data_IF_343313498748
#
_entry.id   IF_343313498748
#
_cell.length_a   1.000
_cell.length_b   1.000
_cell.length_c   1.000
_cell.angle_alpha   90.00
_cell.angle_beta   90.00
_cell.angle_gamma   90.00
#
_symmetry.space_group_name_H-M   'P 1'
#
loop_
_entity.id
_entity.type
_entity.pdbx_description
1 polymer ?
#
# COMPACT_ATOMS: atom_id res chain seq x y z
N UNK A 1 37.29 11.37 4.36
CA UNK A 1 36.65 12.34 5.35
C UNK A 1 35.68 11.17 6.09
N UNK A 2 36.70 10.71 6.98
CA UNK A 2 35.61 9.65 7.97
C UNK A 2 34.91 10.20 9.23
N UNK A 3 33.99 10.67 8.88
CA UNK A 3 33.25 10.83 9.54
C UNK A 3 32.11 10.09 10.65
N UNK A 4 32.94 9.40 11.59
CA UNK A 4 32.89 8.62 12.59
C UNK A 4 31.64 9.24 13.55
N UNK A 5 30.50 7.76 13.45
CA UNK A 5 29.07 8.01 14.35
C UNK A 5 29.18 8.04 15.65
N UNK A 6 30.21 8.24 15.96
CA UNK A 6 30.36 8.43 17.99
C UNK A 6 30.31 10.18 18.05
N UNK A 7 29.34 10.99 17.32
CA UNK A 7 29.70 12.20 17.58
C UNK A 7 27.80 12.71 17.73
N UNK A 8 26.84 11.54 17.80
CA UNK A 8 25.10 11.64 18.16
C UNK A 8 25.36 11.67 19.71
N UNK A 9 26.00 12.35 20.17
CA UNK A 9 25.87 11.95 21.86
C UNK A 9 24.44 12.83 22.26
N UNK A 10 23.55 11.79 22.47
CA UNK A 10 22.76 12.92 23.99
C UNK A 10 21.82 13.88 23.45
N UNK A 11 21.99 14.25 22.38
CA UNK A 11 21.24 16.04 22.31
C UNK A 11 19.75 15.15 22.96
N UNK A 12 18.95 15.63 24.23
CA UNK A 12 18.13 15.10 25.09
C UNK A 12 17.19 15.11 23.91
N UNK A 13 16.47 14.59 23.49
CA UNK A 13 14.93 14.40 22.98
C UNK A 13 14.28 15.59 23.41
N UNK A 14 14.36 16.32 23.05
CA UNK A 14 12.76 17.30 23.21
C UNK A 14 11.37 17.09 23.75
N UNK A 15 11.32 17.27 25.23
CA UNK A 15 10.01 17.26 25.79
C UNK A 15 8.83 17.54 25.06
N UNK A 16 7.98 16.29 24.89
CA UNK A 16 7.03 16.69 23.96
C UNK A 16 5.87 17.58 24.53
N UNK A 17 6.04 19.01 23.78
CA UNK A 17 4.65 19.94 23.57
C UNK A 17 3.42 19.55 24.48
N UNK A 18 2.48 20.14 25.07
CA UNK A 18 1.08 20.04 25.23
C UNK A 18 0.47 19.59 24.02
N UNK A 19 0.24 20.47 22.69
CA UNK A 19 -0.09 19.89 21.66
C UNK A 19 0.19 18.28 21.05
N UNK A 20 1.44 18.26 21.36
CA UNK A 20 2.20 17.01 20.79
C UNK A 20 1.43 15.48 21.80
N UNK A 21 1.39 15.96 22.97
CA UNK A 21 0.82 14.80 23.83
C UNK A 21 -0.92 14.73 23.42
N UNK A 22 -1.48 16.16 23.28
CA UNK A 22 -2.95 15.56 22.90
C UNK A 22 -2.77 14.81 21.66
N UNK A 23 -1.95 15.05 20.85
CA UNK A 23 -2.09 14.28 19.45
C UNK A 23 -1.39 12.93 19.66
N UNK A 24 -0.60 12.49 20.54
CA UNK A 24 -0.17 10.95 21.26
C UNK A 24 -1.76 10.73 21.33
N UNK A 25 -2.36 10.87 22.70
CA UNK A 25 -3.78 10.81 23.21
C UNK A 25 -4.50 10.31 22.01
N UNK A 26 -5.15 11.31 20.78
CA UNK A 26 -5.69 11.19 20.09
C UNK A 26 -5.19 9.99 18.93
N UNK A 27 -4.02 9.99 18.57
CA UNK A 27 -3.87 8.84 18.31
C UNK A 27 -3.93 6.83 18.61
N UNK A 28 -3.46 7.09 19.95
CA UNK A 28 -3.44 6.55 20.71
C UNK A 28 -4.98 5.89 20.75
N UNK A 29 -5.91 6.40 21.38
CA UNK A 29 -7.16 6.23 20.97
C UNK A 29 -7.99 5.86 20.10
N UNK A 30 -7.72 6.12 18.64
CA UNK A 30 -7.55 5.82 17.50
C UNK A 30 -7.42 4.72 17.16
N UNK A 31 -5.90 4.14 17.57
CA UNK A 31 -5.68 3.00 17.58
C UNK A 31 -6.28 2.08 18.11
N UNK A 32 -6.73 2.03 19.30
CA UNK A 32 -7.35 1.65 20.58
C UNK A 32 -8.73 1.06 19.51
N UNK A 33 -9.38 1.97 19.00
CA UNK A 33 -10.77 1.87 18.28
C UNK A 33 -10.79 0.93 17.44
N UNK A 34 -9.66 1.02 16.24
CA UNK A 34 -9.14 0.20 15.23
C UNK A 34 -8.98 -1.25 15.26
N UNK A 35 -8.14 -1.36 16.89
CA UNK A 35 -7.75 -3.12 16.77
C UNK A 35 -9.26 -3.34 17.80
N UNK A 36 -9.67 -2.74 18.47
CA UNK A 36 -10.87 -3.40 19.11
C UNK A 36 -12.27 -3.46 18.27
N UNK A 37 -12.63 -2.47 17.06
CA UNK A 37 -13.04 -2.96 15.90
C UNK A 37 -13.33 -4.20 15.16
N UNK A 38 -12.08 -4.21 15.04
CA UNK A 38 -11.71 -5.88 14.41
C UNK A 38 -11.82 -6.61 15.49
N UNK A 39 -11.72 -6.62 16.93
CA UNK A 39 -11.93 -7.92 17.83
C UNK A 39 -13.29 -7.63 18.04
N UNK A 40 -14.31 -6.85 18.32
CA UNK A 40 -15.25 -6.97 18.11
C UNK A 40 -16.51 -6.69 16.93
N UNK A 41 -15.96 -7.29 15.84
CA UNK A 41 -16.50 -7.43 14.30
C UNK A 41 -16.28 -9.30 15.07
N UNK A 42 -15.44 -10.04 15.40
CA UNK A 42 -15.28 -11.18 15.15
C UNK A 42 -15.34 -11.74 16.42
N UNK A 43 -16.27 -10.93 17.64
CA UNK A 43 -16.70 -11.94 18.76
C UNK A 43 -17.88 -11.70 18.90
N UNK A 44 -18.63 -9.96 18.38
CA UNK A 44 -20.23 -9.97 18.67
C UNK A 44 -20.68 -9.48 17.53
N UNK A 45 -20.24 -9.53 16.21
CA UNK A 45 -21.20 -9.23 15.10
C UNK A 45 -21.03 -7.77 15.00
N UNK A 46 -20.56 -6.63 15.73
CA UNK A 46 -20.68 -5.58 15.42
C UNK A 46 -19.73 -5.10 14.35
N UNK A 47 -20.67 -4.10 13.43
CA UNK A 47 -19.65 -3.82 12.41
C UNK A 47 -19.43 -2.39 12.46
N UNK A 48 -18.54 -1.87 13.00
CA UNK A 48 -18.09 -0.21 13.10
C UNK A 48 -17.62 -0.28 11.16
N UNK A 49 -18.11 0.33 10.76
CA UNK A 49 -17.33 1.10 9.46
C UNK A 49 -15.53 1.87 9.84
N UNK A 50 -14.62 1.14 9.30
CA UNK A 50 -13.45 1.84 9.71
C UNK A 50 -13.14 3.04 8.76
N UNK A 51 -13.95 3.19 7.99
CA UNK A 51 -14.23 4.16 6.95
C UNK A 51 -14.70 5.60 7.81
N UNK A 52 -16.03 5.28 8.97
CA UNK A 52 -16.37 6.17 9.42
C UNK A 52 -16.11 6.81 10.59
N UNK A 53 -14.89 5.58 11.23
CA UNK A 53 -13.90 5.91 11.78
C UNK A 53 -12.86 6.74 11.89
N UNK A 54 -12.45 6.64 10.54
CA UNK A 54 -11.51 7.61 10.44
C UNK A 54 -11.96 8.88 9.93
N UNK A 55 -12.92 9.22 9.04
CA UNK A 55 -13.51 9.90 8.91
C UNK A 55 -14.15 11.05 10.17
N UNK A 56 -14.38 10.26 11.09
CA UNK A 56 -15.02 10.65 12.38
C UNK A 56 -13.81 11.70 12.92
N UNK A 57 -12.71 10.81 13.19
CA UNK A 57 -11.22 11.26 13.75
C UNK A 57 -11.09 12.41 13.03
N UNK A 58 -11.26 12.39 11.41
CA UNK A 58 -10.58 13.46 10.67
C UNK A 58 -11.02 14.49 10.82
N UNK A 59 -12.66 14.43 10.55
CA UNK A 59 -13.49 15.84 11.01
C UNK A 59 -13.39 16.80 12.93
N UNK A 60 -13.28 15.57 13.20
CA UNK A 60 -12.69 16.00 15.17
C UNK A 60 -11.63 16.73 15.21
N UNK A 61 -10.51 16.92 14.41
CA UNK A 61 -8.94 17.36 13.94
C UNK A 61 -9.16 18.47 13.53
N UNK A 62 -10.44 18.99 13.11
CA UNK A 62 -11.34 20.55 12.51
C UNK A 62 -12.02 20.96 13.61
N UNK A 63 -12.25 20.38 14.82
CA UNK A 63 -13.53 20.98 15.81
C UNK A 63 -12.31 21.80 16.67
N UNK A 64 -12.85 23.01 17.24
CA UNK A 64 -12.15 24.26 17.90
C UNK A 64 -12.41 23.28 19.57
N UNK A 65 -10.88 23.62 20.18
CA UNK A 65 -10.80 23.19 21.20
C UNK A 65 -10.07 21.44 21.49
N UNK A 66 -10.60 20.93 20.67
CA UNK A 66 -10.04 19.39 19.95
C UNK A 66 -9.06 18.79 19.29
N UNK A 67 -9.72 19.33 17.89
CA UNK A 67 -8.28 19.11 17.20
C UNK A 67 -7.37 20.22 16.99
N UNK A 68 -6.55 19.91 16.05
CA UNK A 68 -5.21 20.85 15.57
C UNK A 68 -5.06 21.82 14.10
N UNK A 69 -6.03 21.12 13.31
CA UNK A 69 -6.33 21.46 11.75
C UNK A 69 -6.92 22.16 12.06
N UNK A 70 -6.30 23.28 11.17
CA UNK A 70 -7.30 24.70 10.56
C UNK A 70 -7.69 23.99 8.88
N UNK A 71 -8.16 25.03 8.60
CA UNK A 71 -8.76 24.96 7.18
C UNK A 71 -7.35 25.03 6.30
N UNK A 72 -6.67 25.77 6.77
CA UNK A 72 -5.47 26.20 5.92
C UNK A 72 -4.52 25.04 5.58
N UNK A 73 -4.63 23.95 6.45
CA UNK A 73 -4.00 22.64 6.69
C UNK A 73 -4.15 21.67 5.29
N UNK A 74 -5.54 21.88 5.13
CA UNK A 74 -5.95 21.19 3.83
C UNK A 74 -5.05 21.51 3.01
N UNK A 75 -4.39 22.67 2.31
CA UNK A 75 -3.78 23.16 1.52
C UNK A 75 -2.52 21.72 0.90
N UNK A 76 -2.60 20.86 1.93
CA UNK A 76 -0.91 19.86 2.67
C UNK A 76 -1.10 18.54 2.11
N UNK A 77 -2.79 18.39 1.79
CA UNK A 77 -3.43 16.97 1.32
C UNK A 77 -3.18 17.09 0.04
N UNK A 78 -2.29 15.61 -0.01
CA UNK A 78 -2.33 15.07 -1.63
C UNK A 78 -3.56 14.95 -2.28
N UNK A 79 -4.12 15.83 -2.64
CA UNK A 79 -5.50 15.56 -3.46
C UNK A 79 -5.04 15.05 -5.09
N UNK A 80 -4.18 14.90 -5.58
CA UNK A 80 -3.69 14.22 -6.53
C UNK A 80 -3.98 12.57 -6.67
N UNK A 81 -3.84 12.28 -5.24
CA UNK A 81 -4.00 10.91 -4.69
C UNK A 81 -5.51 10.68 -4.91
N UNK A 82 -6.11 11.14 -3.83
CA UNK A 82 -7.41 11.28 -4.07
C UNK A 82 -8.25 11.22 -5.41
N UNK A 83 -7.43 12.12 -5.63
CA UNK A 83 -8.00 11.79 -7.83
C UNK A 83 -8.06 10.94 -8.29
N UNK A 84 -6.59 10.55 -8.02
CA UNK A 84 -6.25 9.59 -8.69
C UNK A 84 -7.17 7.84 -8.10
N UNK A 85 -7.34 7.98 -7.34
CA UNK A 85 -8.29 6.99 -6.92
C UNK A 85 -9.31 6.99 -7.03
N UNK A 86 -10.02 8.00 -7.45
CA UNK A 86 -11.50 8.25 -7.90
C UNK A 86 -11.29 7.81 -9.72
N UNK A 87 -10.23 8.05 -10.33
CA UNK A 87 -10.22 8.12 -11.62
C UNK A 87 -10.11 6.29 -11.75
N UNK A 88 -9.31 5.72 -10.69
CA UNK A 88 -9.32 4.20 -10.98
C UNK A 88 -10.34 3.31 -10.67
N UNK A 89 -11.13 3.41 -9.59
CA UNK A 89 -12.58 3.16 -9.52
C UNK A 89 -13.56 3.71 -10.88
N UNK A 90 -13.31 4.23 -11.26
CA UNK A 90 -14.22 4.68 -12.11
C UNK A 90 -13.84 4.24 -13.76
N UNK A 91 -12.53 3.86 -13.84
CA UNK A 91 -12.14 2.52 -14.84
C UNK A 91 -12.62 1.51 -14.46
N UNK A 92 -12.21 0.73 -13.41
CA UNK A 92 -12.58 -0.62 -13.07
C UNK A 92 -14.18 -0.51 -13.31
N UNK A 93 -14.80 0.34 -13.07
CA UNK A 93 -16.30 0.60 -13.02
C UNK A 93 -16.45 0.68 -14.65
N UNK A 94 -16.11 1.33 -15.42
CA UNK A 94 -15.67 1.39 -17.00
C UNK A 94 -15.57 -0.18 -17.22
N UNK A 95 -14.75 -0.94 -16.96
CA UNK A 95 -13.98 -2.19 -17.10
C UNK A 95 -15.55 -3.15 -17.09
N UNK A 96 -16.19 -2.77 -15.78
CA UNK A 96 -17.62 -3.85 -15.53
C UNK A 96 -18.34 -3.36 -16.17
N UNK A 97 -18.88 -1.89 -16.84
CA UNK A 97 -20.19 -1.52 -17.33
C UNK A 97 -20.17 -2.25 -18.90
N UNK A 98 -18.91 -1.47 -19.56
CA UNK A 98 -18.63 -1.80 -20.67
C UNK A 98 -18.71 -3.91 -21.07
N UNK A 99 -18.46 -4.75 -20.44
CA UNK A 99 -18.14 -5.87 -20.71
C UNK A 99 -16.45 -5.97 -20.71
N UNK A 100 -16.27 -5.01 -20.75
CA UNK A 100 -14.28 -5.64 -21.18
C UNK A 100 -13.36 -6.13 -20.16
N UNK A 101 -14.45 -6.56 -18.97
CA UNK A 101 -13.35 -7.44 -18.30
C UNK A 101 -13.91 -8.70 -18.61
N UNK A 102 -14.99 -9.07 -18.78
CA UNK A 102 -15.40 -10.24 -18.90
C UNK A 102 -14.86 -10.70 -20.87
N UNK A 103 -14.77 -9.93 -21.33
CA UNK A 103 -13.83 -10.17 -22.91
C UNK A 103 -12.30 -10.72 -22.88
N UNK A 104 -11.70 -9.02 -21.56
CA UNK A 104 -10.56 -9.81 -21.17
C UNK A 104 -10.00 -10.95 -20.28
N UNK A 105 -10.93 -11.62 -20.02
CA UNK A 105 -11.22 -12.77 -18.71
C UNK A 105 -10.93 -13.76 -20.22
N UNK A 106 -11.94 -13.99 -21.44
CA UNK A 106 -12.20 -14.93 -21.97
C UNK A 106 -11.11 -14.98 -22.77
N UNK A 107 -10.52 -13.88 -23.06
CA UNK A 107 -8.58 -13.98 -24.20
C UNK A 107 -7.71 -14.29 -23.30
N UNK A 108 -7.83 -14.42 -21.83
CA UNK A 108 -6.50 -14.73 -20.72
C UNK A 108 -7.46 -16.08 -20.02
N UNK A 109 -8.49 -16.85 -20.70
CA UNK A 109 -8.93 -17.94 -20.71
C UNK A 109 -7.72 -19.01 -19.99
N UNK A 110 -6.26 -18.95 -20.75
CA UNK A 110 -5.01 -19.76 -20.50
C UNK A 110 -4.85 -19.98 -19.08
N UNK A 111 -5.04 -18.46 -18.65
CA UNK A 111 -4.60 -18.24 -17.00
C UNK A 111 -5.89 -18.90 -16.79
N UNK A 112 -7.14 -18.78 -16.27
CA UNK A 112 -7.60 -19.44 -15.92
C UNK A 112 -7.40 -20.56 -15.38
N UNK A 113 -6.82 -21.77 -16.72
CA UNK A 113 -6.22 -22.80 -16.33
C UNK A 113 -4.91 -23.12 -15.77
N UNK A 114 -4.25 -22.07 -15.07
CA UNK A 114 -3.55 -21.89 -14.54
C UNK A 114 -3.30 -21.93 -13.07
N UNK A 115 -2.14 -22.71 -12.59
CA UNK A 115 -2.83 -23.10 -10.64
C UNK A 115 -2.13 -21.96 -10.03
N UNK A 116 -2.83 -21.42 -9.28
CA UNK A 116 -2.97 -20.22 -7.84
C UNK A 116 -1.48 -19.56 -7.72
N UNK A 117 -0.60 -20.72 -7.58
CA UNK A 117 0.65 -19.98 -7.34
C UNK A 117 1.78 -19.65 -8.43
N UNK A 118 1.29 -20.07 -9.52
CA UNK A 118 1.44 -19.35 -10.70
C UNK A 118 1.14 -17.91 -11.06
N UNK A 119 0.23 -17.65 -10.73
CA UNK A 119 -0.92 -16.36 -10.75
C UNK A 119 -0.17 -15.49 -9.95
N UNK A 120 -0.11 -15.86 -9.03
CA UNK A 120 0.49 -14.87 -7.68
C UNK A 120 2.04 -14.14 -7.91
N UNK A 121 2.62 -15.24 -8.69
CA UNK A 121 4.41 -14.94 -9.36
C UNK A 121 4.02 -14.14 -10.23
N UNK A 122 3.00 -14.40 -11.35
CA UNK A 122 2.23 -13.29 -12.27
C UNK A 122 2.11 -11.85 -12.10
N UNK A 123 1.30 -12.03 -11.23
CA UNK A 123 0.83 -10.73 -11.11
C UNK A 123 1.98 -9.73 -10.13
N UNK A 124 2.49 -10.47 -9.21
CA UNK A 124 3.47 -9.69 -8.51
C UNK A 124 4.77 -9.71 -9.43
N UNK A 125 4.93 -10.09 -10.60
CA UNK A 125 6.47 -9.55 -11.40
C UNK A 125 6.07 -8.75 -12.38
N UNK A 126 4.36 -8.45 -12.71
CA UNK A 126 3.91 -7.07 -13.51
C UNK A 126 4.29 -5.80 -12.50
N UNK A 127 3.41 -6.15 -11.53
CA UNK A 127 3.51 -4.93 -10.86
C UNK A 127 4.71 -4.58 -9.86
N UNK A 128 5.52 -5.39 -9.61
CA UNK A 128 6.72 -5.27 -8.88
C UNK A 128 8.03 -4.74 -10.36
N UNK A 129 7.67 -4.62 -11.27
CA UNK A 129 8.78 -4.13 -12.22
C UNK A 129 7.83 -2.64 -12.81
N UNK A 130 7.13 -2.84 -12.68
CA UNK A 130 5.86 -1.85 -12.85
C UNK A 130 5.96 -0.12 -11.91
N UNK A 131 6.49 -0.70 -10.65
CA UNK A 131 6.75 0.49 -9.65
C UNK A 131 8.15 1.07 -9.79
N UNK A 132 8.81 0.37 -10.82
CA UNK A 132 10.22 0.97 -10.47
C UNK A 132 10.33 2.08 -11.66
N UNK A 133 9.54 2.68 -12.19
CA UNK A 133 8.63 3.53 -13.33
C UNK A 133 7.83 4.54 -12.88
N UNK A 134 7.02 3.97 -11.68
CA UNK A 134 5.67 4.43 -11.42
C UNK A 134 5.63 4.87 -9.64
N UNK A 135 5.05 5.53 -9.20
CA UNK A 135 5.18 5.79 -7.76
C UNK A 135 4.22 4.62 -7.02
N UNK A 136 4.84 3.91 -6.16
CA UNK A 136 3.81 2.79 -5.55
C UNK A 136 2.79 3.43 -5.11
N UNK A 137 2.13 4.53 -4.78
CA UNK A 137 0.96 4.72 -4.46
C UNK A 137 -0.14 4.75 -5.80
N UNK A 138 0.66 5.79 -6.40
CA UNK A 138 -0.20 5.54 -8.14
C UNK A 138 -0.28 4.10 -9.06
N UNK A 139 0.64 3.51 -9.07
CA UNK A 139 0.49 2.16 -9.74
C UNK A 139 -0.90 1.23 -8.66
N UNK A 140 -0.54 1.13 -7.23
CA UNK A 140 -1.70 0.47 -6.53
C UNK A 140 -3.03 1.48 -6.49
N UNK A 141 -2.88 2.73 -6.38
CA UNK A 141 -4.07 3.08 -7.23
C UNK A 141 -4.90 2.98 -8.36
N UNK A 142 -4.33 2.97 -9.09
CA UNK A 142 -4.79 2.36 -10.90
C UNK A 142 -4.70 0.10 -10.97
N UNK A 143 -3.22 0.18 -10.56
CA UNK A 143 -3.99 -1.30 -10.56
C UNK A 143 -5.44 -2.15 -9.74
N UNK A 144 -5.17 -1.96 -8.20
CA UNK A 144 -6.16 -2.63 -7.53
C UNK A 144 -7.40 -2.73 -7.89
N UNK A 145 -8.29 -1.36 -7.95
CA UNK A 145 -9.56 -1.50 -9.00
C UNK A 145 -9.73 -2.31 -9.97
N UNK A 146 -8.90 -2.63 -11.11
CA UNK A 146 -8.70 -3.23 -12.10
C UNK A 146 -8.69 -4.78 -12.09
N UNK A 147 -7.47 -4.64 -10.73
CA UNK A 147 -7.65 -6.24 -10.32
C UNK A 147 -8.73 -6.81 -9.48
N UNK A 148 -9.43 -6.07 -8.32
CA UNK A 148 -10.83 -6.50 -8.22
C UNK A 148 -11.80 -6.32 -8.88
N UNK A 149 -11.90 -6.00 -10.20
CA UNK A 149 -13.13 -6.38 -10.95
C UNK A 149 -12.84 -8.07 -11.31
N UNK A 150 -11.25 -8.10 -11.99
CA UNK A 150 -10.72 -9.37 -12.72
C UNK A 150 -11.27 -10.45 -11.19
N UNK A 151 -11.00 -10.01 -10.06
CA UNK A 151 -10.95 -10.95 -8.68
C UNK A 151 -12.09 -11.38 -8.19
N UNK A 152 -13.25 -10.63 -9.12
CA UNK A 152 -15.08 -10.79 -8.60
C UNK A 152 -15.57 -12.51 -9.34
N UNK A 153 -14.62 -12.79 -10.75
CA UNK A 153 -14.73 -13.83 -11.45
C UNK A 153 -14.42 -15.25 -11.23
N UNK A 154 -13.47 -15.09 -9.77
CA UNK A 154 -12.36 -16.07 -9.27
C UNK A 154 -13.10 -16.48 -7.24
N UNK A 155 -13.06 -17.69 -6.46
CA UNK A 155 -13.34 -17.75 -5.40
C UNK A 155 -13.04 -16.60 -4.45
N UNK A 156 -13.76 -16.27 -3.56
CA UNK A 156 -13.69 -15.01 -2.95
C UNK A 156 -12.03 -14.69 -1.79
N UNK A 157 -11.84 -16.12 -1.56
CA UNK A 157 -10.23 -16.31 -0.84
C UNK A 157 -9.22 -15.94 -1.60
N UNK A 158 -9.68 -16.37 -2.82
CA UNK A 158 -8.27 -16.64 -4.01
C UNK A 158 -8.36 -14.84 -4.68
N UNK A 159 -9.55 -14.18 -4.56
CA UNK A 159 -9.62 -12.87 -4.82
C UNK A 159 -8.73 -11.99 -4.32
N UNK A 160 -9.00 -11.98 -3.59
CA UNK A 160 -8.50 -11.50 -1.92
C UNK A 160 -7.59 -11.47 -1.75
N UNK A 161 -6.70 -12.98 -2.09
CA UNK A 161 -5.06 -13.25 -1.91
C UNK A 161 -4.43 -12.66 -2.84
N UNK A 162 -5.07 -12.42 -4.23
CA UNK A 162 -4.49 -11.79 -5.37
C UNK A 162 -4.17 -10.39 -5.12
N UNK A 163 -5.71 -9.32 -4.71
CA UNK A 163 -5.61 -8.17 -4.18
C UNK A 163 -4.12 -8.24 -3.56
N UNK A 164 -3.89 -8.44 -2.22
CA UNK A 164 -3.11 -8.52 -0.97
C UNK A 164 -1.47 -8.84 -2.04
N UNK A 165 -1.45 -9.43 -2.67
CA UNK A 165 -0.13 -10.00 -3.80
C UNK A 165 0.15 -8.96 -4.36
N UNK A 166 -0.80 -8.46 -5.00
CA UNK A 166 -0.53 -7.17 -6.05
C UNK A 166 -0.12 -5.89 -5.27
N UNK A 167 -1.08 -5.47 -4.20
CA UNK A 167 -0.94 -4.51 -3.32
C UNK A 167 0.68 -4.47 -2.67
N UNK A 168 1.24 -5.65 -2.00
CA UNK A 168 2.50 -5.99 -1.27
C UNK A 168 3.61 -5.78 -2.65
N UNK A 169 3.47 -6.43 -3.94
CA UNK A 169 4.13 -6.50 -4.76
C UNK A 169 4.29 -4.81 -4.99
N UNK A 170 3.85 -3.86 -5.51
CA UNK A 170 3.43 -2.70 -5.63
C UNK A 170 4.65 -2.09 -4.87
N UNK A 171 4.93 -2.32 -3.72
CA UNK A 171 5.73 -2.02 -2.48
C UNK A 171 7.81 -2.17 -3.23
N UNK A 172 7.88 -3.30 -4.04
CA UNK A 172 8.76 -3.96 -4.55
C UNK A 172 9.77 -2.96 -5.16
N UNK A 173 9.95 -2.18 -4.54
CA UNK A 173 10.32 -0.61 -5.90
C UNK A 173 12.28 -0.58 -5.02
N UNK A 174 12.93 -1.77 -5.98
CA UNK A 174 14.35 -1.91 -5.48
C UNK A 174 15.56 -1.63 -6.30
N UNK A 175 15.22 -0.97 -7.73
CA UNK A 175 15.93 -1.13 -8.52
C UNK A 175 16.68 0.23 -9.14
N UNK A 176 15.29 1.26 -9.40
CA UNK A 176 15.42 2.62 -9.68
C UNK A 176 15.22 3.26 -8.80
N UNK A 177 15.91 4.37 -8.49
CA UNK A 177 16.09 5.52 -7.45
C UNK A 177 15.05 6.50 -7.94
N UNK A 178 14.46 6.61 -8.66
CA UNK A 178 12.99 7.49 -9.14
C UNK A 178 11.81 6.97 -8.94
N UNK A 179 12.10 5.69 -8.22
CA UNK A 179 10.87 4.67 -8.16
C UNK A 179 10.33 5.25 -6.50
N UNK A 180 11.27 5.67 -5.56
CA UNK A 180 10.97 5.61 -4.11
C UNK A 180 12.07 6.80 -3.63
N UNK A 181 11.49 7.29 -2.70
CA UNK A 181 12.37 8.76 -1.93
C UNK A 181 13.56 7.69 -1.30
N UNK A 182 13.55 6.58 -0.70
CA UNK A 182 14.82 5.86 0.48
C UNK A 182 15.57 5.57 -0.59
N UNK A 183 15.42 5.82 -2.10
CA UNK A 183 16.33 4.92 -2.70
C UNK A 183 17.04 6.10 -3.42
N UNK A 184 15.92 7.33 -3.76
CA UNK A 184 16.80 8.56 -4.33
C UNK A 184 17.46 9.14 -2.94
N UNK A 185 17.40 9.03 -1.95
CA UNK A 185 18.09 9.28 -0.75
C UNK A 185 19.85 8.41 -0.32
N UNK A 186 19.73 7.25 -0.73
CA UNK A 186 21.16 6.64 -0.77
C UNK A 186 22.08 7.18 -2.38
N UNK A 187 21.25 7.24 -3.14
CA UNK A 187 21.80 7.72 -4.59
C UNK A 187 22.34 9.18 -4.48
N UNK A 188 21.75 9.86 -3.27
CA UNK A 188 22.53 11.08 -3.49
C UNK A 188 23.77 11.24 -2.64
N UNK A 189 24.31 9.99 -1.99
CA UNK A 189 25.43 10.11 -1.38
C UNK A 189 26.52 10.29 -2.32
N UNK A 190 26.45 9.57 -3.77
CA UNK A 190 27.24 9.32 -4.54
C UNK A 190 27.95 7.99 -4.86
N UNK A 191 27.66 7.43 -3.78
CA UNK A 191 28.50 6.42 -3.34
C UNK A 191 28.57 5.02 -4.13
N UNK A 192 26.85 5.25 -4.59
CA UNK A 192 26.56 3.63 -5.04
C UNK A 192 25.82 4.22 -6.62
N UNK A 193 26.59 3.46 -7.63
CA UNK A 193 26.35 3.93 -9.50
C UNK A 193 25.01 3.14 -9.35
N UNK A 194 23.75 3.93 -10.32
CA UNK A 194 22.74 3.46 -10.84
C UNK A 194 22.59 1.74 -10.90
N UNK A 195 23.92 1.60 -12.05
CA UNK A 195 23.76 0.43 -12.71
C UNK A 195 23.91 -0.89 -11.30
N UNK A 196 24.54 -0.45 -10.57
CA UNK A 196 25.07 -1.73 -9.41
C UNK A 196 23.53 -1.40 -8.66
N UNK A 197 23.36 -0.50 -8.14
CA UNK A 197 21.42 -0.58 -7.52
C UNK A 197 20.58 -1.44 -8.47
N UNK A 198 20.54 -1.39 -9.79
CA UNK A 198 19.18 -1.38 -10.74
C UNK A 198 19.77 -3.35 -10.63
N UNK A 199 20.97 -3.78 -10.74
CA UNK A 199 21.59 -5.03 -10.59
C UNK A 199 21.09 -5.67 -9.29
N UNK A 200 21.30 -5.18 -7.91
CA UNK A 200 21.10 -5.71 -6.80
C UNK A 200 19.61 -5.84 -6.48
N UNK A 201 18.72 -4.51 -7.19
CA UNK A 201 17.41 -4.46 -6.79
C UNK A 201 16.93 -5.81 -8.10
N UNK A 202 17.03 -5.49 -9.13
CA UNK A 202 16.92 -7.03 -9.98
C UNK A 202 16.76 -8.11 -9.20
N UNK A 203 17.47 -8.34 -8.85
CA UNK A 203 18.09 -9.89 -7.84
C UNK A 203 16.80 -9.82 -6.49
N UNK A 204 16.47 -8.67 -5.83
CA UNK A 204 15.85 -8.68 -4.73
C UNK A 204 14.43 -8.11 -5.14
N UNK A 205 13.86 -7.79 -6.30
CA UNK A 205 12.39 -7.88 -6.56
C UNK A 205 12.44 -9.56 -7.25
N UNK A 206 13.20 -10.13 -7.96
CA UNK A 206 12.92 -11.92 -8.25
C UNK A 206 11.86 -12.59 -6.87
N UNK A 207 13.60 -12.54 -6.15
CA UNK A 207 13.79 -13.35 -4.38
C UNK A 207 12.17 -12.75 -3.99
N UNK A 208 11.95 -11.53 -3.90
CA UNK A 208 10.95 -11.11 -3.42
C UNK A 208 9.32 -11.60 -3.82
N UNK A 209 9.60 -11.47 -4.80
CA UNK A 209 8.29 -11.66 -5.75
C UNK A 209 7.82 -13.96 -5.48
N UNK A 210 9.46 -14.41 -5.56
CA UNK A 210 8.86 -16.22 -5.22
C UNK A 210 8.66 -16.24 -3.61
N UNK A 211 8.93 -15.33 -2.67
CA UNK A 211 8.81 -15.13 -1.54
C UNK A 211 7.45 -14.56 -0.90
N UNK A 212 7.06 -13.43 -1.60
CA UNK A 212 5.41 -13.31 -1.62
C UNK A 212 5.10 -13.88 -2.17
N UNK A 213 4.68 -14.74 -3.65
CA UNK A 213 3.93 -15.74 -4.09
C UNK A 213 3.95 -16.87 -2.95
N UNK A 214 5.10 -17.22 -2.24
CA UNK A 214 5.10 -18.51 -0.99
C UNK A 214 4.25 -18.20 -0.22
N UNK A 215 4.43 -17.14 0.50
CA UNK A 215 3.75 -16.70 1.59
C UNK A 215 2.29 -16.17 1.27
N UNK A 216 1.61 -15.98 0.04
CA UNK A 216 0.40 -15.63 -0.17
C UNK A 216 0.03 -17.01 -0.41
N UNK A 217 0.42 -17.81 -1.03
CA UNK A 217 -0.25 -19.61 -1.10
C UNK A 217 -0.07 -20.04 0.11
N UNK A 218 1.06 -20.52 0.39
CA UNK A 218 1.29 -21.85 1.82
C UNK A 218 0.80 -20.80 3.18
N UNK A 219 0.60 -19.29 3.80
CA UNK A 219 1.14 -19.14 4.70
C UNK A 219 -0.83 -18.68 4.49
N UNK A 220 -0.86 -17.49 4.20
CA UNK A 220 -2.42 -16.87 3.92
C UNK A 220 -3.54 -17.62 3.17
N UNK A 221 -3.27 -18.27 2.02
CA UNK A 221 -3.87 -19.46 1.32
C UNK A 221 -4.46 -20.77 2.56
N UNK A 222 -3.42 -20.70 3.91
CA UNK A 222 -3.95 -21.98 4.36
C UNK A 222 -4.77 -20.73 5.71
N UNK A 223 -4.78 -19.68 6.14
CA UNK A 223 -5.71 -18.75 7.09
C UNK A 223 -7.10 -18.64 6.55
N UNK A 224 -7.04 -18.20 5.33
CA UNK A 224 -8.49 -17.93 4.96
C UNK A 224 -9.47 -19.13 4.00
#
# INVERSE_FOLDING_TARGET
RNESVEGIGSELVPSLTIEQKRLYGILIILSIILIGSTLLKQSFGFILSDKLILLSFGLLMFFPKVGFLTWDDTRNMPYEIIMLFGAGFSIAAAFSSTGLAADIATKLSFISSMPLFWMFILVAFFVAFSTEVTSNTALTSIAIPIFYEFAKGMPATEGTLLLMTATIAASYAFMLPIATPPNAIVMSSRVIPIAEMAKVGFKANLIGIVVLSSVAYFLWGSML
#
